data_IF_968652300386
#
_entry.id   IF_968652300386
#
_cell.length_a   1.000
_cell.length_b   1.000
_cell.length_c   1.000
_cell.angle_alpha   90.00
_cell.angle_beta   90.00
_cell.angle_gamma   90.00
#
_symmetry.space_group_name_H-M   'P 1'
#
loop_
_entity.id
_entity.type
_entity.pdbx_description
1 polymer ?
#
# COMPACT_ATOMS: atom_id res chain seq x y z
N UNK A 1 -31.73 7.71 -44.76
CA UNK A 1 -30.47 8.05 -43.60
C UNK A 1 -29.74 6.56 -43.22
N UNK A 2 -29.15 6.58 -42.86
CA UNK A 2 -27.94 7.38 -43.38
C UNK A 2 -26.08 6.86 -42.17
N UNK A 3 -25.36 5.78 -43.09
CA UNK A 3 -24.66 5.46 -42.70
C UNK A 3 -22.97 6.40 -42.93
N UNK A 4 -22.16 6.71 -42.51
CA UNK A 4 -20.58 5.84 -42.70
C UNK A 4 -20.23 7.15 -41.26
N UNK A 5 -19.03 6.42 -40.35
CA UNK A 5 -17.85 6.43 -40.07
C UNK A 5 -17.05 7.30 -39.60
N UNK A 6 -16.06 6.97 -38.73
CA UNK A 6 -14.79 7.24 -38.85
C UNK A 6 -13.95 6.44 -39.52
N UNK A 7 -12.89 6.38 -40.19
CA UNK A 7 -11.72 5.44 -41.16
C UNK A 7 -10.56 5.64 -40.66
N UNK A 8 -10.03 4.21 -40.12
CA UNK A 8 -8.29 3.82 -39.97
C UNK A 8 -7.96 4.08 -41.49
N UNK A 9 -6.98 4.68 -41.37
CA UNK A 9 -5.97 5.13 -42.32
C UNK A 9 -5.19 3.52 -42.89
N UNK A 10 -5.59 3.08 -44.17
CA UNK A 10 -4.73 1.79 -45.30
C UNK A 10 -4.04 2.53 -45.77
N UNK A 11 -2.85 2.51 -46.34
CA UNK A 11 -1.80 2.95 -47.83
C UNK A 11 -1.89 1.80 -48.66
N UNK A 12 -2.57 1.81 -49.65
CA UNK A 12 -2.23 1.04 -50.62
C UNK A 12 -1.77 1.96 -52.08
N UNK A 13 -1.08 1.48 -53.25
CA UNK A 13 -0.63 2.26 -54.10
C UNK A 13 -0.49 2.12 -55.17
N UNK A 14 -0.40 2.45 -56.36
CA UNK A 14 -0.82 2.51 -57.77
C UNK A 14 -2.15 2.42 -58.82
N UNK A 15 -1.93 3.12 -59.87
CA UNK A 15 -2.72 2.61 -61.15
C UNK A 15 -3.36 3.82 -61.29
N UNK A 16 -2.90 4.95 -62.32
CA UNK A 16 -3.92 6.43 -62.89
C UNK A 16 -3.83 5.60 -64.33
N UNK A 17 -5.51 5.39 -64.71
CA UNK A 17 -6.10 5.44 -66.40
C UNK A 17 -7.36 6.85 -65.73
N UNK A 18 -7.67 7.19 -67.07
CA UNK A 18 -8.39 8.56 -67.25
C UNK A 18 -9.92 8.28 -67.38
N UNK A 19 -10.99 8.96 -67.16
CA UNK A 19 -12.30 8.57 -67.03
C UNK A 19 -13.38 9.50 -68.26
N UNK A 20 -14.41 7.94 -68.90
CA UNK A 20 -15.16 7.98 -69.88
C UNK A 20 -16.60 8.27 -69.18
N UNK A 21 -17.05 9.24 -69.89
CA UNK A 21 -18.35 9.97 -68.93
C UNK A 21 -19.63 9.74 -69.08
N UNK A 22 -20.62 9.99 -68.85
CA UNK A 22 -22.11 9.66 -68.32
C UNK A 22 -22.95 9.17 -69.33
N UNK A 23 -23.72 8.49 -69.10
CA UNK A 23 -25.69 8.74 -69.46
C UNK A 23 -26.41 7.39 -68.57
N UNK A 24 -26.95 7.38 -67.82
CA UNK A 24 -28.42 6.75 -68.45
C UNK A 24 -28.59 4.98 -67.82
N UNK A 25 -29.66 5.02 -67.10
CA UNK A 25 -30.74 5.27 -67.00
C UNK A 25 -31.89 3.72 -66.19
N UNK A 26 -32.98 3.91 -65.94
CA UNK A 26 -34.24 3.21 -65.09
C UNK A 26 -34.50 2.24 -65.78
N UNK A 27 -34.72 0.64 -65.87
CA UNK A 27 -35.90 -0.11 -65.76
C UNK A 27 -35.35 -1.26 -64.93
N UNK A 28 -36.21 -2.25 -64.68
CA UNK A 28 -37.47 -2.95 -64.84
C UNK A 28 -38.19 -3.37 -63.45
N UNK A 29 -39.09 -3.65 -62.88
CA UNK A 29 -39.39 -4.44 -61.54
C UNK A 29 -40.34 -5.63 -62.17
N UNK A 30 -40.16 -6.95 -61.51
CA UNK A 30 -41.13 -8.14 -61.75
C UNK A 30 -40.50 -9.45 -62.22
N UNK A 31 -39.80 -10.22 -61.35
CA UNK A 31 -40.55 -11.43 -61.17
C UNK A 31 -40.75 -11.62 -59.34
N UNK A 32 -42.14 -11.67 -59.39
CA UNK A 32 -43.08 -12.17 -58.13
C UNK A 32 -43.29 -13.45 -58.80
N UNK A 33 -43.03 -14.12 -57.62
CA UNK A 33 -43.53 -15.83 -57.38
C UNK A 33 -42.86 -16.76 -58.17
N UNK A 34 -42.07 -17.13 -57.12
CA UNK A 34 -41.30 -18.33 -57.75
C UNK A 34 -40.74 -19.41 -56.46
N UNK A 35 -41.37 -20.31 -55.83
CA UNK A 35 -41.43 -21.08 -55.24
C UNK A 35 -40.83 -20.90 -53.72
N UNK A 36 -41.16 -21.28 -52.55
CA UNK A 36 -40.75 -20.88 -51.33
C UNK A 36 -40.32 -22.61 -51.20
N UNK A 37 -38.69 -22.68 -51.43
CA UNK A 37 -38.18 -24.30 -51.48
C UNK A 37 -37.10 -23.91 -50.11
N UNK A 38 -37.57 -24.60 -49.00
CA UNK A 38 -36.27 -24.61 -47.97
C UNK A 38 -34.94 -25.16 -48.85
N UNK A 39 -33.87 -24.48 -49.09
CA UNK A 39 -32.72 -24.66 -48.42
C UNK A 39 -32.32 -24.68 -47.42
N UNK A 40 -32.49 -25.45 -46.14
CA UNK A 40 -31.75 -25.27 -45.02
C UNK A 40 -30.28 -25.67 -45.27
N UNK A 41 -30.12 -24.38 -45.53
CA UNK A 41 -28.80 -24.06 -45.98
C UNK A 41 -27.81 -23.71 -44.41
N UNK A 42 -27.07 -24.85 -43.55
CA UNK A 42 -26.28 -24.59 -42.65
C UNK A 42 -25.58 -23.18 -42.31
N UNK A 43 -26.30 -21.89 -42.10
CA UNK A 43 -25.58 -21.19 -41.56
C UNK A 43 -24.65 -21.42 -40.52
N UNK A 44 -23.39 -21.99 -41.10
CA UNK A 44 -21.63 -22.23 -40.71
C UNK A 44 -21.05 -21.25 -40.12
N UNK A 45 -21.16 -20.59 -39.40
CA UNK A 45 -19.95 -19.52 -39.41
C UNK A 45 -18.55 -20.33 -39.03
N UNK A 46 -17.85 -19.65 -39.52
CA UNK A 46 -16.13 -20.01 -38.87
C UNK A 46 -16.40 -20.43 -37.50
N UNK A 47 -16.64 -21.62 -37.30
CA UNK A 47 -16.30 -21.55 -35.55
C UNK A 47 -14.30 -21.79 -35.68
N UNK A 48 -14.43 -21.04 -36.24
CA UNK A 48 -12.53 -20.31 -35.41
C UNK A 48 -12.66 -20.70 -33.89
N UNK A 49 -11.79 -21.80 -33.33
CA UNK A 49 -11.95 -22.41 -32.12
C UNK A 49 -11.50 -21.68 -30.94
N UNK A 50 -10.93 -20.59 -31.36
CA UNK A 50 -10.55 -19.14 -30.31
C UNK A 50 -11.72 -18.17 -30.44
N UNK A 51 -12.66 -18.28 -30.69
CA UNK A 51 -13.72 -16.78 -30.60
C UNK A 51 -13.97 -17.16 -29.28
N UNK A 52 -14.01 -16.11 -28.08
CA UNK A 52 -14.13 -15.69 -26.74
C UNK A 52 -14.86 -14.49 -26.91
N UNK A 53 -16.60 -14.93 -25.71
CA UNK A 53 -17.69 -14.13 -25.74
C UNK A 53 -17.28 -13.52 -24.19
N UNK A 54 -18.42 -12.88 -23.93
CA UNK A 54 -18.53 -12.05 -22.70
C UNK A 54 -18.94 -12.97 -21.58
N UNK A 55 -18.19 -13.71 -20.34
CA UNK A 55 -18.21 -14.98 -19.67
C UNK A 55 -17.16 -16.00 -19.82
N UNK A 56 -16.51 -15.89 -21.21
CA UNK A 56 -15.50 -16.96 -21.73
C UNK A 56 -14.01 -16.97 -20.99
N UNK A 57 -13.51 -18.13 -20.75
CA UNK A 57 -11.53 -18.16 -20.06
C UNK A 57 -11.06 -17.42 -21.16
N UNK A 58 -10.29 -16.52 -20.65
CA UNK A 58 -9.07 -16.13 -21.78
C UNK A 58 -7.92 -16.24 -21.32
N UNK A 59 -6.82 -16.05 -21.90
CA UNK A 59 -5.65 -16.40 -21.89
C UNK A 59 -4.87 -14.33 -21.18
N UNK A 60 -4.27 -14.61 -20.31
CA UNK A 60 -3.08 -13.12 -19.95
C UNK A 60 -1.77 -13.25 -20.24
N UNK A 61 -0.93 -12.38 -20.67
CA UNK A 61 0.46 -12.55 -20.39
C UNK A 61 1.11 -13.09 -19.00
N UNK A 62 1.98 -14.16 -19.16
CA UNK A 62 2.91 -14.85 -18.10
C UNK A 62 1.74 -15.73 -17.18
N UNK A 63 1.29 -16.99 -17.96
CA UNK A 63 0.49 -18.19 -17.74
C UNK A 63 -0.72 -17.72 -17.04
N UNK A 64 -1.21 -16.35 -17.06
CA UNK A 64 -2.21 -16.03 -15.87
C UNK A 64 -3.54 -16.18 -16.68
N UNK A 65 -4.79 -16.81 -16.10
CA UNK A 65 -6.19 -16.61 -16.96
C UNK A 65 -7.17 -15.73 -16.19
N UNK A 66 -8.37 -14.95 -16.82
CA UNK A 66 -8.60 -14.49 -16.92
C UNK A 66 -10.57 -15.03 -17.35
N UNK A 67 -11.28 -13.82 -16.94
CA UNK A 67 -12.39 -13.92 -17.87
C UNK A 67 -13.23 -12.60 -19.13
N UNK A 68 -13.28 -13.18 -20.36
CA UNK A 68 -14.13 -11.96 -21.16
C UNK A 68 -15.01 -11.09 -20.68
N UNK A 69 -15.11 -9.97 -20.31
CA UNK A 69 -16.04 -9.09 -19.53
C UNK A 69 -15.92 -7.71 -20.24
N UNK A 70 -16.96 -6.57 -20.69
CA UNK A 70 -17.03 -5.49 -20.55
C UNK A 70 -15.54 -4.99 -20.00
N UNK A 71 -15.05 -3.92 -21.02
CA UNK A 71 -13.71 -3.00 -20.62
C UNK A 71 -14.33 -1.83 -18.79
N UNK A 72 -15.26 -1.57 -19.08
CA UNK A 72 -15.60 -1.08 -17.88
C UNK A 72 -15.80 -1.88 -16.42
N UNK A 73 -16.14 -3.16 -17.21
CA UNK A 73 -16.48 -3.79 -15.50
C UNK A 73 -15.19 -4.64 -15.00
N UNK A 74 -13.80 -4.46 -15.68
CA UNK A 74 -12.80 -4.80 -15.50
C UNK A 74 -12.32 -4.21 -13.61
N UNK A 75 -11.92 -5.35 -12.35
CA UNK A 75 -10.92 -4.96 -12.08
C UNK A 75 -9.83 -3.70 -12.55
N UNK A 76 -9.67 -2.41 -11.47
CA UNK A 76 -9.23 -1.25 -12.46
C UNK A 76 -7.79 -1.68 -12.98
N UNK A 77 -7.54 -1.40 -14.27
CA UNK A 77 -5.89 -0.58 -14.26
C UNK A 77 -5.91 -0.97 -16.22
N UNK A 78 -6.65 -1.84 -17.30
CA UNK A 78 -6.38 -2.31 -18.30
C UNK A 78 -6.10 -1.45 -19.30
N UNK A 79 -4.72 -1.09 -19.26
CA UNK A 79 -4.44 -0.33 -20.40
C UNK A 79 -4.51 -0.94 -21.71
N UNK A 80 -5.47 -1.53 -22.47
CA UNK A 80 -5.14 -1.61 -23.89
C UNK A 80 -4.90 -2.88 -24.52
N UNK A 81 -3.90 -3.35 -23.69
CA UNK A 81 -2.95 -4.56 -24.34
C UNK A 81 -3.14 -6.43 -24.28
N UNK A 82 -4.78 -6.03 -23.49
CA UNK A 82 -5.10 -7.62 -23.12
C UNK A 82 -5.47 -8.36 -24.33
N UNK A 83 -6.05 -9.32 -24.85
CA UNK A 83 -6.76 -10.79 -25.81
C UNK A 83 -7.95 -10.06 -25.92
N UNK A 84 -8.71 -9.27 -27.22
CA UNK A 84 -9.29 -9.13 -27.43
C UNK A 84 -10.24 -10.21 -27.64
N UNK A 85 -11.68 -9.90 -26.57
CA UNK A 85 -12.37 -11.18 -27.15
C UNK A 85 -13.62 -10.59 -28.18
N UNK A 86 -14.12 -9.50 -28.02
CA UNK A 86 -15.32 -9.34 -28.79
C UNK A 86 -15.49 -7.30 -28.76
N UNK A 87 -17.13 -7.68 -29.08
CA UNK A 87 -17.81 -6.21 -28.41
C UNK A 87 -18.89 -6.69 -27.81
N UNK A 88 -19.79 -6.05 -26.84
CA UNK A 88 -20.98 -6.17 -26.67
C UNK A 88 -21.84 -4.99 -26.55
N UNK A 89 -22.18 -4.95 -27.95
CA UNK A 89 -23.06 -3.93 -28.31
C UNK A 89 -22.23 -2.84 -29.09
N UNK A 90 -22.23 -1.71 -28.37
CA UNK A 90 -21.07 -0.49 -28.34
C UNK A 90 -20.04 -1.07 -27.05
N UNK A 91 -19.97 -1.87 -26.55
CA UNK A 91 -18.82 -1.92 -25.35
C UNK A 91 -18.34 -2.86 -25.38
N UNK A 92 -16.53 -2.40 -25.37
CA UNK A 92 -15.56 -3.55 -25.51
C UNK A 92 -15.38 -4.16 -24.53
N UNK A 93 -15.52 -5.88 -25.18
CA UNK A 93 -15.20 -6.82 -24.26
C UNK A 93 -13.85 -7.30 -24.25
N UNK A 94 -13.23 -6.98 -23.20
CA UNK A 94 -11.85 -7.41 -23.49
C UNK A 94 -11.49 -8.33 -22.07
N UNK A 95 -10.34 -9.67 -21.88
CA UNK A 95 -9.96 -10.49 -21.32
C UNK A 95 -9.81 -9.66 -19.76
N UNK A 96 -10.02 -9.94 -18.84
CA UNK A 96 -9.98 -8.96 -17.28
C UNK A 96 -9.27 -10.60 -16.32
N UNK A 97 -8.62 -9.90 -15.85
CA UNK A 97 -8.14 -11.33 -14.77
C UNK A 97 -9.06 -11.38 -13.87
N UNK A 98 -9.27 -13.01 -13.64
CA UNK A 98 -10.18 -13.50 -12.72
C UNK A 98 -8.92 -13.85 -11.32
N UNK A 99 -9.46 -13.40 -10.04
CA UNK A 99 -8.73 -14.11 -9.00
C UNK A 99 -9.08 -15.70 -9.05
N UNK A 100 -7.91 -15.97 -8.29
CA UNK A 100 -8.28 -17.60 -8.39
C UNK A 100 -9.15 -17.87 -7.92
N UNK A 101 -10.30 -19.36 -8.00
CA UNK A 101 -11.27 -19.35 -7.91
C UNK A 101 -11.22 -20.17 -6.63
N UNK A 102 -11.94 -19.10 -5.40
CA UNK A 102 -12.30 -19.57 -4.08
C UNK A 102 -13.68 -19.43 -4.44
N UNK A 103 -14.74 -20.27 -4.05
CA UNK A 103 -16.29 -20.35 -5.11
C UNK A 103 -16.85 -19.23 -4.07
N UNK A 104 -17.25 -18.07 -4.57
CA UNK A 104 -18.58 -17.50 -3.62
C UNK A 104 -19.81 -18.07 -3.74
N UNK A 105 -20.40 -18.42 -2.02
CA UNK A 105 -22.08 -18.41 -1.72
C UNK A 105 -22.01 -16.75 -1.28
N UNK A 106 -23.36 -16.33 -1.15
CA UNK A 106 -23.23 -14.66 -0.64
C UNK A 106 -22.98 -14.55 0.99
N UNK A 107 -22.40 -15.60 1.60
CA UNK A 107 -21.86 -15.41 2.69
C UNK A 107 -20.38 -15.32 2.76
N UNK A 108 -19.45 -15.58 2.17
CA UNK A 108 -17.98 -15.51 2.04
C UNK A 108 -17.45 -14.88 1.91
N UNK A 109 -17.55 -13.20 1.93
CA UNK A 109 -17.01 -11.99 2.06
C UNK A 109 -15.85 -12.15 3.66
N UNK A 110 -16.16 -13.12 4.60
CA UNK A 110 -15.27 -13.31 5.55
C UNK A 110 -13.89 -13.62 6.12
N UNK A 111 -13.98 -14.42 4.18
CA UNK A 111 -13.22 -15.53 4.10
C UNK A 111 -11.68 -15.37 3.51
N UNK A 112 -11.71 -14.65 2.56
CA UNK A 112 -10.51 -14.43 2.14
C UNK A 112 -10.16 -13.06 2.34
N UNK A 113 -10.38 -11.67 2.94
CA UNK A 113 -9.88 -10.75 3.44
C UNK A 113 -8.95 -11.12 4.36
N UNK A 114 -7.53 -10.70 4.31
CA UNK A 114 -6.09 -10.85 5.32
C UNK A 114 -5.93 -10.70 6.47
N UNK A 115 -5.45 -11.21 7.55
CA UNK A 115 -6.19 -11.63 8.75
C UNK A 115 -6.07 -10.42 9.27
N UNK A 116 -5.04 -9.54 8.92
CA UNK A 116 -4.57 -8.44 9.67
C UNK A 116 -5.79 -7.36 9.17
N UNK A 117 -6.38 -7.52 8.07
CA UNK A 117 -7.65 -6.65 7.69
C UNK A 117 -8.71 -6.77 8.88
N UNK A 118 -9.18 -8.12 8.74
CA UNK A 118 -9.84 -8.73 9.79
C UNK A 118 -9.83 -8.41 11.73
N UNK A 119 -8.65 -8.12 11.65
CA UNK A 119 -8.29 -7.73 13.01
C UNK A 119 -8.24 -6.13 13.34
N UNK A 120 -7.78 -5.18 11.98
CA UNK A 120 -7.97 -4.09 11.96
C UNK A 120 -9.74 -3.80 12.38
N UNK A 121 -10.45 -4.34 11.26
CA UNK A 121 -12.63 -4.05 11.17
C UNK A 121 -12.74 -4.83 12.80
N UNK A 122 -12.25 -5.68 13.79
CA UNK A 122 -12.40 -6.21 14.65
C UNK A 122 -12.49 -4.83 15.83
N UNK A 123 -10.71 -3.77 15.83
CA UNK A 123 -11.07 -2.85 16.34
C UNK A 123 -11.78 -1.73 16.54
N UNK A 124 -12.67 -1.66 17.24
CA UNK A 124 -13.90 -0.54 17.59
C UNK A 124 -12.45 1.11 17.92
N UNK A 125 -12.32 1.60 16.86
CA UNK A 125 -11.26 2.72 17.00
C UNK A 125 -11.73 3.89 18.34
N UNK A 126 -11.07 3.83 19.35
CA UNK A 126 -11.27 5.07 20.27
C UNK A 126 -11.55 6.20 19.50
N UNK A 127 -12.16 7.01 19.58
CA UNK A 127 -12.75 8.25 19.07
C UNK A 127 -10.87 9.03 19.25
N UNK A 128 -10.84 9.22 18.04
CA UNK A 128 -9.75 9.98 17.26
C UNK A 128 -10.00 11.54 17.06
N UNK A 129 -9.77 11.95 18.17
CA UNK A 129 -10.21 13.84 18.35
C UNK A 129 -8.95 13.98 17.86
N UNK A 130 -9.29 13.75 16.13
CA UNK A 130 -7.93 14.25 15.39
C UNK A 130 -8.31 15.95 14.93
N UNK A 131 -7.58 16.57 15.53
CA UNK A 131 -7.74 18.30 15.10
C UNK A 131 -6.99 17.90 14.09
N UNK A 132 -7.09 19.36 13.14
CA UNK A 132 -7.08 18.98 11.75
C UNK A 132 -5.50 19.52 12.19
N UNK A 133 -4.62 18.59 10.88
CA UNK A 133 -3.09 18.84 10.66
C UNK A 133 -2.95 19.81 10.29
N UNK A 134 -1.77 20.64 10.62
CA UNK A 134 -1.21 21.75 10.40
C UNK A 134 -0.18 21.65 9.47
N UNK A 135 0.14 21.74 8.41
CA UNK A 135 1.51 21.36 7.38
C UNK A 135 2.73 21.88 7.89
N UNK A 136 3.69 21.80 8.13
CA UNK A 136 5.05 22.82 8.15
C UNK A 136 5.90 22.53 9.30
N UNK A 137 5.31 21.78 10.36
CA UNK A 137 6.25 22.05 11.71
C UNK A 137 6.21 20.46 12.49
N UNK A 138 7.09 20.14 12.81
CA UNK A 138 7.43 19.43 14.89
C UNK A 138 5.88 19.67 15.18
N UNK A 139 4.85 19.12 15.65
CA UNK A 139 4.20 19.90 16.61
C UNK A 139 3.82 18.87 17.91
N UNK A 140 3.54 19.49 19.07
CA UNK A 140 3.11 18.51 20.16
C UNK A 140 1.63 17.53 20.07
N UNK A 141 2.23 16.12 20.25
CA UNK A 141 0.87 15.39 20.27
C UNK A 141 0.13 15.13 21.83
N UNK A 142 -0.83 15.31 21.42
CA UNK A 142 -2.46 14.99 22.66
C UNK A 142 -2.22 13.86 23.32
N UNK A 143 -2.86 13.54 24.23
CA UNK A 143 -2.71 12.35 24.74
C UNK A 143 -3.74 11.87 24.39
N UNK A 144 -3.36 10.44 24.09
CA UNK A 144 -4.43 9.61 23.46
C UNK A 144 -5.17 9.44 21.59
N UNK A 145 -4.41 10.50 21.32
CA UNK A 145 -4.05 11.09 19.81
C UNK A 145 -3.51 9.70 18.96
N UNK A 146 -2.70 9.62 19.69
CA UNK A 146 -1.98 8.02 18.97
C UNK A 146 -1.76 6.62 19.44
N UNK A 147 -3.22 6.47 20.03
CA UNK A 147 -3.20 5.53 21.34
C UNK A 147 -2.42 3.71 20.55
N UNK A 148 -1.68 4.06 19.95
CA UNK A 148 -0.88 2.87 18.89
C UNK A 148 0.66 3.00 19.50
N UNK A 149 1.08 4.15 19.63
CA UNK A 149 2.86 4.51 20.07
C UNK A 149 3.01 3.92 21.05
N UNK A 150 4.14 3.19 21.42
CA UNK A 150 4.83 3.21 22.35
C UNK A 150 6.40 3.13 22.76
N UNK A 151 6.67 3.13 23.50
CA UNK A 151 8.10 3.54 24.07
C UNK A 151 9.11 1.77 24.48
N UNK A 152 9.79 1.24 23.81
CA UNK A 152 11.33 -0.09 24.31
C UNK A 152 11.96 0.72 25.17
N UNK A 153 11.84 -0.15 26.30
CA UNK A 153 13.01 0.66 27.61
C UNK A 153 13.88 -0.53 27.77
N UNK A 154 15.50 -0.68 27.68
CA UNK A 154 16.55 -1.46 27.67
C UNK A 154 17.27 -1.30 28.59
N UNK A 155 17.40 -2.23 29.18
CA UNK A 155 18.71 -2.79 30.30
C UNK A 155 20.11 -1.84 29.82
N UNK A 156 20.80 -1.05 30.75
CA UNK A 156 22.10 -0.83 30.89
C UNK A 156 22.72 -2.21 31.16
N UNK A 157 23.97 -2.27 29.88
CA UNK A 157 25.23 -3.15 30.98
C UNK A 157 25.45 -2.95 32.00
N UNK A 158 26.16 -4.37 33.05
CA UNK A 158 26.41 -3.95 34.83
C UNK A 158 27.46 -3.07 34.22
N UNK A 159 27.76 -1.68 34.96
CA UNK A 159 29.16 -1.27 34.93
C UNK A 159 29.37 -0.01 33.43
N UNK A 160 28.22 -0.09 32.98
CA UNK A 160 28.20 0.81 31.97
C UNK A 160 27.58 1.85 32.30
N UNK A 161 27.82 3.33 31.57
CA UNK A 161 26.72 4.46 31.77
C UNK A 161 25.76 4.04 30.37
N UNK A 162 23.88 4.54 31.24
CA UNK A 162 23.29 3.62 30.45
C UNK A 162 23.11 4.36 29.23
N UNK A 163 23.47 3.76 28.24
CA UNK A 163 23.30 3.95 26.69
C UNK A 163 21.93 4.14 26.58
N UNK A 164 21.13 5.60 26.88
CA UNK A 164 20.01 5.97 26.50
C UNK A 164 19.30 5.69 24.93
N UNK A 165 19.23 4.35 24.68
CA UNK A 165 19.00 4.45 23.49
C UNK A 165 17.53 3.98 23.68
N UNK A 166 16.90 4.99 23.07
CA UNK A 166 15.52 4.84 22.73
C UNK A 166 14.93 4.26 21.08
N UNK A 167 14.30 3.62 21.19
CA UNK A 167 13.43 3.14 20.18
C UNK A 167 11.92 2.99 20.18
N UNK A 168 10.78 3.64 19.34
CA UNK A 168 9.48 3.80 19.28
C UNK A 168 9.02 1.81 18.97
N UNK A 169 7.66 2.06 19.16
CA UNK A 169 7.25 0.42 18.42
C UNK A 169 5.88 0.71 18.41
N UNK A 170 4.91 -0.08 17.77
CA UNK A 170 3.59 0.12 17.37
C UNK A 170 2.83 -0.87 17.92
N UNK A 171 1.99 -0.67 18.66
CA UNK A 171 0.90 -1.82 19.27
C UNK A 171 -0.23 -2.10 17.97
N UNK A 172 0.32 -3.41 17.24
CA UNK A 172 -0.51 -4.18 16.28
C UNK A 172 -1.93 -5.24 16.25
N UNK A 173 -1.52 -5.51 18.00
CA UNK A 173 -2.64 -6.74 18.03
C UNK A 173 -2.25 -7.05 20.02
N UNK A 174 -3.20 -7.48 20.37
CA UNK A 174 -3.03 -7.07 22.29
C UNK A 174 -1.93 -8.03 22.96
N UNK A 175 -1.04 -8.49 22.12
CA UNK A 175 0.30 -8.77 22.97
C UNK A 175 1.47 -8.61 21.57
N UNK A 176 1.39 -7.17 20.39
CA UNK A 176 2.56 -7.61 19.85
C UNK A 176 2.72 -6.99 19.18
N UNK A 177 3.87 -5.94 19.05
CA UNK A 177 3.86 -4.25 18.50
C UNK A 177 5.22 -4.84 17.39
N UNK A 178 5.05 -4.00 16.51
CA UNK A 178 6.03 -4.14 15.62
C UNK A 178 7.07 -3.06 16.01
N UNK A 179 8.12 -2.59 15.23
CA UNK A 179 9.39 -2.27 15.80
C UNK A 179 10.54 -2.73 14.32
N UNK A 180 11.33 -1.65 14.49
CA UNK A 180 12.40 -1.91 13.64
C UNK A 180 13.47 -3.29 14.50
N UNK A 181 14.22 -3.51 13.09
CA UNK A 181 14.96 -5.22 14.01
C UNK A 181 16.69 -4.40 14.81
N UNK A 182 16.79 -3.25 14.09
CA UNK A 182 18.31 -2.64 14.36
C UNK A 182 17.41 -2.26 16.32
N UNK A 183 16.76 -2.07 16.16
CA UNK A 183 16.25 -1.61 18.05
C UNK A 183 16.42 -2.59 19.34
N UNK A 184 16.77 -3.66 18.68
CA UNK A 184 16.17 -5.28 18.96
C UNK A 184 17.20 -6.12 19.60
N UNK A 185 18.54 -6.29 18.26
CA UNK A 185 18.99 -7.37 17.60
C UNK A 185 20.51 -7.26 18.72
N UNK A 186 20.73 -6.19 19.01
CA UNK A 186 22.05 -6.22 20.13
C UNK A 186 21.75 -5.44 21.24
N UNK A 187 20.37 -5.17 21.49
CA UNK A 187 20.45 -4.90 22.75
C UNK A 187 19.35 -5.30 23.34
N UNK A 188 19.20 -5.33 25.31
CA UNK A 188 18.54 -6.01 25.90
C UNK A 188 17.28 -5.30 26.27
N UNK A 189 16.17 -5.54 25.28
CA UNK A 189 14.60 -4.65 25.28
C UNK A 189 14.18 -5.62 26.83
N UNK A 190 13.02 -4.79 28.16
CA UNK A 190 12.77 -4.95 29.31
C UNK A 190 11.15 -5.22 29.16
N UNK A 191 11.12 -3.85 28.94
CA UNK A 191 9.92 -3.55 29.03
C UNK A 191 9.35 -2.88 27.68
N UNK A 192 7.82 -2.10 27.62
CA UNK A 192 7.24 -1.52 26.40
C UNK A 192 6.59 -0.51 27.70
N UNK A 193 5.89 0.82 27.03
CA UNK A 193 5.49 1.67 27.51
C UNK A 193 4.51 2.31 26.40
N UNK A 194 3.51 2.59 27.36
CA UNK A 194 2.26 2.84 26.06
C UNK A 194 0.94 3.76 27.03
N UNK A 195 0.56 4.62 26.00
CA UNK A 195 -0.45 5.74 26.49
C UNK A 195 -0.07 6.77 27.35
N UNK A 196 0.99 7.51 27.04
CA UNK A 196 1.64 8.58 27.77
C UNK A 196 1.94 9.08 26.88
N UNK A 197 2.46 10.30 27.14
CA UNK A 197 3.23 11.84 26.26
C UNK A 197 4.34 11.95 26.74
N UNK A 198 4.46 12.45 27.69
CA UNK A 198 5.65 12.85 28.17
C UNK A 198 6.54 11.71 29.09
N UNK A 199 8.20 11.61 28.83
CA UNK A 199 8.47 10.23 29.23
C UNK A 199 8.76 10.53 30.85
N UNK A 200 8.32 11.78 31.24
CA UNK A 200 8.27 11.85 32.87
C UNK A 200 6.92 11.85 33.58
N UNK A 201 6.02 11.23 32.85
CA UNK A 201 4.43 10.94 33.16
C UNK A 201 4.84 9.55 33.75
N UNK A 202 4.04 9.64 35.10
CA UNK A 202 4.14 8.38 36.23
C UNK A 202 2.91 7.61 35.32
N UNK A 203 1.58 8.45 34.87
CA UNK A 203 0.35 7.78 34.45
C UNK A 203 0.53 6.77 33.16
N UNK A 204 1.46 5.64 33.02
CA UNK A 204 1.69 4.77 31.75
C UNK A 204 1.35 3.81 32.04
N UNK A 205 1.10 2.73 30.94
CA UNK A 205 1.04 1.32 30.79
C UNK A 205 2.87 0.64 30.62
N UNK A 206 2.95 -0.01 31.56
CA UNK A 206 3.99 -1.09 31.54
C UNK A 206 3.75 -2.48 31.29
N UNK A 207 4.04 -2.95 29.97
CA UNK A 207 4.29 -4.19 29.91
C UNK A 207 5.72 -4.67 29.92
N UNK A 208 5.88 -6.01 30.53
CA UNK A 208 6.75 -6.84 30.39
C UNK A 208 7.04 -7.13 28.78
N UNK A 209 8.74 -7.47 28.37
CA UNK A 209 8.44 -8.20 27.45
C UNK A 209 8.69 -9.75 27.56
N UNK A 210 7.91 -10.41 26.70
CA UNK A 210 8.30 -12.16 26.25
C UNK A 210 9.13 -12.38 25.49
N UNK A 211 9.01 -12.57 24.57
CA UNK A 211 10.03 -12.53 23.31
C UNK A 211 9.91 -11.53 22.55
N UNK A 212 11.52 -11.53 21.50
CA UNK A 212 11.33 -10.79 20.61
C UNK A 212 11.75 -11.99 19.36
N UNK A 213 10.83 -10.95 17.93
CA UNK A 213 11.37 -11.97 16.83
C UNK A 213 11.68 -11.26 15.59
N UNK A 214 13.13 -11.22 15.67
CA UNK A 214 13.68 -10.30 14.85
C UNK A 214 13.33 -10.85 12.86
N UNK A 215 13.15 -10.64 11.96
CA UNK A 215 13.40 -10.73 10.64
C UNK A 215 14.27 -11.43 10.19
N UNK A 216 14.29 -12.81 9.59
CA UNK A 216 14.81 -13.86 9.52
C UNK A 216 16.59 -13.78 8.45
N UNK A 217 15.44 -12.93 7.10
CA UNK A 217 16.54 -11.93 6.46
C UNK A 217 17.12 -10.68 7.11
N UNK A 218 17.06 -10.14 8.33
CA UNK A 218 17.53 -8.83 8.62
C UNK A 218 19.09 -9.18 8.23
N UNK A 219 19.52 -7.92 7.50
CA UNK A 219 21.08 -7.31 7.69
C UNK A 219 21.16 -5.99 7.86
N UNK A 220 21.54 -5.43 8.38
CA UNK A 220 22.02 -3.90 8.72
C UNK A 220 20.60 -3.15 8.49
N UNK A 221 20.12 -2.34 7.17
CA UNK A 221 18.96 -1.72 7.28
C UNK A 221 18.49 -2.37 6.25
N UNK A 222 18.14 -3.54 5.80
CA UNK A 222 17.14 -4.63 4.91
C UNK A 222 16.91 -5.15 5.67
N UNK A 223 15.30 -5.81 5.78
CA UNK A 223 14.31 -6.22 6.41
C UNK A 223 14.78 -6.01 7.91
N UNK A 224 14.51 -4.46 8.22
CA UNK A 224 15.02 -3.86 9.52
C UNK A 224 13.20 -3.95 10.22
N UNK A 225 12.76 -5.00 10.53
CA UNK A 225 11.70 -5.23 11.33
C UNK A 225 11.62 -5.94 12.11
N UNK A 226 10.80 -6.12 13.37
CA UNK A 226 10.76 -6.94 14.78
C UNK A 226 9.61 -6.58 14.88
N UNK A 227 8.75 -7.88 15.66
CA UNK A 227 7.96 -7.78 16.66
C UNK A 227 8.66 -8.72 17.82
N UNK A 228 8.02 -7.54 19.18
CA UNK A 228 7.95 -7.47 20.61
C UNK A 228 6.45 -8.63 20.82
N UNK A 229 7.24 -9.45 21.63
CA UNK A 229 5.71 -9.98 21.90
C UNK A 229 5.69 -9.79 23.45
N UNK A 230 4.71 -9.29 24.51
CA UNK A 230 4.70 -8.93 25.73
C UNK A 230 3.88 -10.64 26.43
N UNK A 231 4.11 -10.67 27.90
CA UNK A 231 3.81 -11.59 28.29
C UNK A 231 2.56 -11.60 28.90
N UNK A 232 1.68 -10.52 28.68
CA UNK A 232 0.42 -10.12 29.05
C UNK A 232 -0.56 -9.70 27.89
N UNK A 233 -1.80 -9.33 27.68
CA UNK A 233 -2.51 -8.88 26.84
C UNK A 233 -2.59 -7.45 27.42
N UNK A 234 -2.38 -6.38 26.42
CA UNK A 234 -3.13 -4.85 26.77
C UNK A 234 -4.25 -4.85 26.58
N UNK A 235 -4.60 -3.91 28.07
CA UNK A 235 -6.10 -3.54 27.90
C UNK A 235 -6.67 -2.18 27.34
N UNK A 236 -7.47 -2.35 26.35
CA UNK A 236 -7.99 -1.46 25.31
C UNK A 236 -8.78 -0.29 26.39
N UNK A 237 -8.48 0.91 25.98
CA UNK A 237 -8.67 2.19 26.33
C UNK A 237 -8.70 3.47 25.47
N UNK A 238 -9.08 4.64 26.33
CA UNK A 238 -9.38 5.74 25.34
C UNK A 238 -8.00 6.13 24.91
N UNK A 239 -6.95 6.34 25.45
CA UNK A 239 -5.39 6.46 25.10
C UNK A 239 -4.79 5.06 24.91
N UNK A 240 -4.87 3.94 24.62
CA UNK A 240 -4.45 2.83 24.56
C UNK A 240 -5.17 2.03 23.42
N UNK A 241 -4.59 1.70 22.10
CA UNK A 241 -5.02 0.67 22.00
C UNK A 241 -4.77 0.29 19.72
N UNK A 242 -4.62 -0.61 19.60
CA UNK A 242 -3.78 -0.72 18.00
C UNK A 242 -4.05 -0.06 17.01
N UNK A 243 -2.84 0.02 15.86
CA UNK A 243 -2.97 0.44 14.58
C UNK A 243 -3.62 -0.78 13.55
N UNK A 244 -4.17 -0.30 12.53
CA UNK A 244 -4.05 -0.89 11.27
C UNK A 244 -2.69 -1.27 10.69
N UNK A 245 -2.52 -2.52 10.05
CA UNK A 245 -1.53 -2.65 9.31
C UNK A 245 -2.02 -2.23 7.75
N UNK A 246 -1.07 -1.51 6.43
CA UNK A 246 -1.35 -0.90 5.68
C UNK A 246 -1.99 -2.36 4.93
N UNK A 247 -2.68 -3.14 4.59
CA UNK A 247 -2.83 -4.40 3.55
C UNK A 247 -3.22 -4.19 2.30
N UNK A 248 -4.00 -2.88 2.31
CA UNK A 248 -4.30 -2.80 1.10
C UNK A 248 -3.08 -2.09 0.11
N UNK A 249 -3.14 -2.35 -1.23
CA UNK A 249 -1.85 -1.87 -2.22
C UNK A 249 -2.69 -0.37 -2.83
N UNK A 250 -3.18 0.65 -2.95
CA UNK A 250 -3.05 1.85 -3.09
C UNK A 250 -1.92 2.29 -3.00
N UNK A 251 -1.59 2.79 -3.67
CA UNK A 251 0.72 3.28 -4.13
C UNK A 251 -0.12 4.11 -3.26
N UNK A 252 1.17 4.10 -2.09
CA UNK A 252 1.01 5.70 -1.09
C UNK A 252 1.89 6.60 -1.92
N UNK A 253 1.50 7.59 -1.97
CA UNK A 253 2.18 8.59 -3.16
C UNK A 253 2.21 9.69 -2.64
N UNK A 254 3.19 10.96 -3.40
CA UNK A 254 3.74 11.79 -3.07
C UNK A 254 2.45 13.01 -2.79
N UNK A 255 1.00 12.78 -3.06
CA UNK A 255 0.18 13.19 -2.36
C UNK A 255 -0.38 12.91 -1.22
N UNK A 256 -0.40 12.02 -0.63
CA UNK A 256 -0.79 11.79 0.50
C UNK A 256 -0.27 12.13 1.84
N UNK A 257 -0.43 12.93 2.94
CA UNK A 257 0.17 13.18 3.94
C UNK A 257 0.37 11.82 4.33
N UNK A 258 1.62 11.64 5.35
CA UNK A 258 1.99 10.47 6.11
C UNK A 258 2.10 11.50 7.31
N UNK A 259 2.33 11.16 8.32
CA UNK A 259 2.51 11.06 9.91
C UNK A 259 3.90 10.43 10.87
N UNK A 260 4.72 10.90 10.81
CA UNK A 260 5.61 10.55 11.66
C UNK A 260 5.56 10.86 13.27
N UNK A 261 5.95 10.05 14.27
CA UNK A 261 5.85 10.53 15.44
C UNK A 261 7.33 9.63 16.16
N UNK A 262 7.25 10.59 17.64
CA UNK A 262 8.35 9.73 18.25
C UNK A 262 8.58 11.00 19.57
N UNK A 263 9.61 10.16 20.27
CA UNK A 263 10.34 10.73 21.42
C UNK A 263 12.06 10.97 20.85
N UNK A 264 12.16 11.67 19.86
CA UNK A 264 13.55 11.57 19.42
C UNK A 264 14.12 12.87 19.42
N UNK A 265 15.46 13.29 19.44
CA UNK A 265 15.80 14.51 19.32
C UNK A 265 15.41 15.30 18.14
N UNK A 266 15.35 16.68 18.18
CA UNK A 266 15.55 18.01 17.51
C UNK A 266 16.56 18.17 16.53
N UNK A 267 16.55 18.57 15.79
CA UNK A 267 18.05 19.01 14.34
C UNK A 267 19.13 19.40 15.32
N UNK A 268 18.53 20.33 16.72
CA UNK A 268 19.63 20.55 17.53
C UNK A 268 20.59 19.52 18.71
N UNK A 269 19.63 17.90 18.79
CA UNK A 269 20.45 16.89 19.55
C UNK A 269 19.30 16.93 20.68
N UNK A 270 18.26 18.10 20.80
CA UNK A 270 17.73 18.15 22.27
C UNK A 270 16.53 16.98 22.16
N UNK A 271 16.23 16.13 22.68
CA UNK A 271 15.63 15.06 23.22
C UNK A 271 14.08 16.06 23.83
N UNK A 272 12.99 15.71 23.07
CA UNK A 272 11.55 15.98 23.56
C UNK A 272 11.60 15.09 24.77
N UNK A 273 11.19 15.87 25.46
CA UNK A 273 10.43 15.50 26.74
C UNK A 273 9.03 14.89 26.55
N UNK A 274 8.38 15.34 24.93
CA UNK A 274 6.98 15.03 24.71
C UNK A 274 6.75 14.50 23.43
N UNK A 275 6.26 13.68 23.33
CA UNK A 275 5.93 13.02 22.04
C UNK A 275 5.55 13.99 21.08
N UNK A 276 6.42 14.03 19.88
CA UNK A 276 6.56 15.07 18.92
C UNK A 276 5.83 14.20 17.24
N UNK A 277 5.24 14.72 16.97
CA UNK A 277 4.35 14.31 14.99
C UNK A 277 4.64 15.53 14.11
N UNK A 278 4.84 15.13 12.98
CA UNK A 278 5.36 15.83 11.97
C UNK A 278 4.60 15.42 10.70
N UNK A 279 4.46 15.81 9.66
CA UNK A 279 4.12 15.77 8.15
C UNK A 279 5.13 15.62 7.39
N UNK A 280 4.99 13.98 6.69
CA UNK A 280 6.51 14.07 5.65
C UNK A 280 5.08 13.14 4.33
N UNK A 281 6.06 13.06 3.21
CA UNK A 281 5.22 12.64 1.90
C UNK A 281 6.45 11.55 1.27
N UNK A 282 6.03 10.66 0.84
CA UNK A 282 6.74 9.65 0.11
C UNK A 282 7.28 10.29 -0.92
N UNK A 283 8.62 9.81 -1.13
CA UNK A 283 9.67 10.08 -2.49
C UNK A 283 10.01 9.12 -2.99
N UNK A 284 9.82 8.88 -4.44
CA UNK A 284 9.89 8.05 -5.43
C UNK A 284 11.50 6.96 -4.70
N UNK A 285 11.57 5.68 -4.63
CA UNK A 285 12.98 5.08 -4.85
C UNK A 285 14.03 5.69 -5.37
N UNK A 286 13.74 6.09 -6.68
CA UNK A 286 14.99 6.17 -7.58
C UNK A 286 15.33 8.14 -7.40
N UNK A 287 14.28 8.78 -7.07
CA UNK A 287 14.59 10.42 -6.43
C UNK A 287 14.94 10.28 -5.30
N UNK A 288 14.64 9.11 -3.85
CA UNK A 288 15.50 8.90 -3.25
C UNK A 288 17.07 8.74 -3.07
N UNK A 289 17.63 7.73 -3.69
CA UNK A 289 18.77 7.52 -4.12
C UNK A 289 19.54 8.23 -4.91
N UNK A 290 18.90 9.02 -5.56
CA UNK A 290 19.41 10.26 -6.00
C UNK A 290 19.91 11.20 -5.25
N UNK A 291 19.11 11.79 -4.30
CA UNK A 291 19.16 12.71 -3.21
C UNK A 291 20.45 12.69 -2.32
N UNK A 292 20.20 10.94 -2.20
CA UNK A 292 21.49 11.03 -1.03
C UNK A 292 23.22 10.62 -1.47
N UNK A 293 22.65 10.05 -3.23
CA UNK A 293 23.92 10.46 -4.78
C UNK A 293 24.84 11.62 -4.15
N UNK A 294 23.75 12.87 -4.49
CA UNK A 294 23.85 14.24 -4.85
C UNK A 294 24.62 14.57 -3.27
N UNK A 295 24.43 14.05 -2.31
CA UNK A 295 24.80 14.39 -0.66
C UNK A 295 26.23 13.51 -0.70
N UNK A 296 26.87 13.00 -1.66
CA UNK A 296 28.03 11.98 -1.98
C UNK A 296 27.85 10.73 -0.74
N UNK A 297 26.55 10.41 -0.63
CA UNK A 297 26.60 9.21 0.39
C UNK A 297 26.02 8.24 -0.56
N UNK A 298 26.35 6.95 -0.62
CA UNK A 298 26.03 5.68 -1.31
C UNK A 298 24.88 4.54 -0.31
N UNK A 299 23.84 4.55 -0.72
CA UNK A 299 22.89 3.98 -0.77
C UNK A 299 22.25 2.91 -1.99
N UNK A 300 21.70 1.56 -1.05
CA UNK A 300 21.16 0.64 -1.81
C UNK A 300 19.69 0.15 -1.10
N UNK A 301 18.23 1.25 -1.83
CA UNK A 301 17.01 0.76 -1.27
C UNK A 301 16.43 0.12 -2.27
N UNK A 302 15.84 -1.24 -1.80
CA UNK A 302 14.71 -1.71 -2.18
C UNK A 302 13.15 -1.68 -2.26
N UNK A 303 12.31 -2.91 -2.79
CA UNK A 303 10.54 -2.35 -2.79
C UNK A 303 10.34 -2.68 -1.02
N UNK A 304 11.42 -3.21 -0.35
CA UNK A 304 10.91 -3.85 0.64
C UNK A 304 10.88 -2.27 1.96
N UNK A 305 11.40 -0.97 1.29
CA UNK A 305 11.19 0.28 1.38
C UNK A 305 10.49 1.38 1.31
N UNK A 306 10.84 2.11 1.88
CA UNK A 306 10.13 3.87 2.00
C UNK A 306 11.14 4.74 2.10
N UNK A 307 10.93 5.68 0.94
CA UNK A 307 11.66 7.11 1.27
C UNK A 307 10.10 7.86 1.67
N UNK A 308 10.92 9.09 2.88
CA UNK A 308 9.83 10.22 3.16
C UNK A 308 10.86 11.36 3.57
N UNK A 309 10.21 12.70 3.13
CA UNK A 309 10.08 13.95 3.72
C UNK A 309 9.42 14.90 4.21
N UNK A 310 9.40 15.61 5.12
CA UNK A 310 8.31 17.00 5.23
C UNK A 310 8.95 18.18 4.14
N UNK A 311 7.62 19.04 4.08
CA UNK A 311 7.85 20.36 3.73
C UNK A 311 9.30 21.04 4.41
N UNK A 312 9.65 21.63 3.68
CA UNK A 312 11.13 22.68 3.94
C UNK A 312 10.28 24.09 4.64
N UNK A 313 10.72 24.59 5.61
CA UNK A 313 9.92 25.72 6.21
C UNK A 313 10.66 26.13 6.94
N UNK A 314 11.25 27.41 6.52
CA UNK A 314 12.29 28.63 6.88
C UNK A 314 13.79 28.00 7.41
N UNK A 315 14.36 27.17 6.29
CA UNK A 315 15.30 26.48 6.14
C UNK A 315 15.59 24.80 7.03
N UNK A 316 14.25 24.76 7.45
CA UNK A 316 14.29 23.49 8.07
C UNK A 316 13.30 22.92 7.51
N UNK A 317 13.76 21.08 7.81
CA UNK A 317 12.78 20.16 7.37
C UNK A 317 11.87 18.98 8.20
N UNK A 318 11.00 19.30 7.88
CA UNK A 318 10.43 18.13 8.86
C UNK A 318 10.95 16.60 8.32
N UNK A 319 11.65 15.68 9.59
CA UNK A 319 11.86 14.51 9.36
C UNK A 319 11.68 13.77 10.69
N UNK A 320 11.83 12.31 10.03
CA UNK A 320 12.40 11.56 11.53
C UNK A 320 14.10 11.53 12.29
N UNK A 321 14.07 11.70 13.87
CA UNK A 321 15.04 11.74 14.44
C UNK A 321 15.55 10.38 15.19
N UNK A 322 16.80 10.51 14.91
CA UNK A 322 17.29 9.59 16.56
C UNK A 322 16.57 9.56 17.51
N UNK A 323 15.86 8.55 18.12
CA UNK A 323 15.07 8.07 19.54
C UNK A 323 13.54 7.68 18.70
N UNK A 324 13.29 7.87 17.33
CA UNK A 324 12.36 8.27 16.64
C UNK A 324 12.25 6.58 16.00
N UNK A 325 13.40 5.77 15.90
CA UNK A 325 14.20 4.67 15.30
C UNK A 325 12.36 3.29 16.11
N UNK A 326 12.48 2.46 14.71
CA UNK A 326 11.09 1.89 15.68
C UNK A 326 9.66 2.30 15.41
N UNK A 327 9.58 3.84 15.31
CA UNK A 327 8.41 4.48 15.62
C UNK A 327 7.52 3.95 13.98
N UNK A 328 6.58 4.53 14.01
CA UNK A 328 5.33 4.50 13.12
C UNK A 328 5.38 5.84 12.39
N UNK A 329 5.81 5.28 11.24
CA UNK A 329 4.73 6.09 9.79
C UNK A 329 3.73 5.70 8.99
N UNK A 330 2.37 6.50 9.94
CA UNK A 330 1.39 7.00 9.66
C UNK A 330 0.50 7.31 8.39
N UNK A 331 -0.77 6.44 7.75
CA UNK A 331 -1.55 6.91 6.69
C UNK A 331 -2.92 7.15 7.55
N UNK A 332 -3.02 8.51 7.64
CA UNK A 332 -4.91 8.63 8.28
C UNK A 332 -6.23 8.63 6.95
N UNK A 333 -6.94 7.60 6.99
CA UNK A 333 -8.10 7.32 6.18
C UNK A 333 -9.56 6.92 6.30
N UNK A 334 -10.17 7.87 6.55
CA UNK A 334 -11.32 8.36 7.11
C UNK A 334 -10.91 8.00 8.59
N UNK A 335 -10.42 8.82 9.39
CA UNK A 335 -10.34 9.16 10.88
C UNK A 335 -9.90 7.60 11.25
N UNK A 336 -9.00 6.84 10.51
CA UNK A 336 -8.46 5.60 10.73
C UNK A 336 -6.92 5.69 10.61
N UNK A 337 -6.01 5.46 11.36
CA UNK A 337 -4.85 5.20 10.87
C UNK A 337 -4.18 3.72 10.68
N UNK A 338 -3.39 3.94 9.41
CA UNK A 338 -2.99 2.92 8.54
C UNK A 338 -1.27 2.69 8.65
N UNK A 339 -0.22 1.55 9.59
CA UNK A 339 0.66 1.67 9.34
C UNK A 339 1.58 1.43 8.08
N UNK A 340 2.06 2.31 7.76
CA UNK A 340 2.46 1.83 6.31
C UNK A 340 3.96 2.01 6.14
N UNK A 341 4.91 2.90 7.89
CA UNK A 341 6.28 1.92 7.62
C UNK A 341 6.62 1.87 8.85
N UNK A 342 8.19 1.94 8.87
CA UNK A 342 8.57 1.35 10.39
C UNK A 342 10.13 2.36 10.19
N UNK A 343 9.95 3.67 10.96
CA UNK A 343 11.22 4.32 11.02
C UNK A 343 12.47 3.30 11.06
N UNK A 344 13.51 3.12 10.18
CA UNK A 344 14.52 2.13 10.12
C UNK A 344 15.67 3.40 9.99
N UNK A 345 15.79 3.88 9.46
CA UNK A 345 17.26 4.87 9.64
C UNK A 345 16.53 6.50 8.93
N UNK A 346 17.02 7.55 9.98
CA UNK A 346 16.20 8.65 9.31
C UNK A 346 17.56 9.65 8.46
N UNK A 347 17.50 10.45 7.91
CA UNK A 347 18.98 11.75 7.78
C UNK A 347 19.31 12.26 9.12
N UNK A 348 19.84 13.32 8.75
CA UNK A 348 20.46 13.95 9.98
C UNK A 348 19.34 14.50 9.99
N UNK A 349 18.12 14.78 11.49
CA UNK A 349 17.51 15.60 11.95
C UNK A 349 17.47 16.95 11.52
N UNK A 350 16.11 17.56 10.58
CA UNK A 350 16.41 18.96 10.36
C UNK A 350 16.83 19.23 8.50
N UNK A 351 17.38 17.84 7.96
CA UNK A 351 18.00 17.94 6.83
C UNK A 351 17.49 17.84 5.55
N UNK A 352 17.78 18.25 4.85
CA UNK A 352 17.68 17.87 2.95
C UNK A 352 17.48 16.52 2.39
N UNK A 353 18.19 15.18 3.79
CA UNK A 353 17.91 13.76 3.06
C UNK A 353 16.69 13.17 3.16
N UNK A 354 16.25 12.30 2.74
CA UNK A 354 14.73 11.58 2.91
C UNK A 354 15.00 10.63 3.93
N UNK A 355 14.16 10.58 5.14
CA UNK A 355 14.32 9.48 6.04
C UNK A 355 13.90 8.21 5.34
N UNK A 356 14.50 6.87 5.94
CA UNK A 356 13.89 5.64 5.33
C UNK A 356 13.62 4.93 6.21
N UNK A 357 12.51 4.26 5.77
CA UNK A 357 11.54 3.48 6.55
C UNK A 357 11.14 1.48 6.19
N UNK A 358 10.85 1.25 6.89
CA UNK A 358 10.81 -0.34 6.18
C UNK A 358 9.24 -0.68 5.79
N UNK A 359 9.06 -1.18 4.34
CA UNK A 359 7.69 -0.61 4.07
C UNK A 359 6.52 -1.66 4.26
N UNK A 360 6.04 -1.73 5.41
CA UNK A 360 5.24 -2.85 6.36
C UNK A 360 4.31 -3.83 5.04
N UNK A 361 3.66 -3.30 3.96
CA UNK A 361 2.64 -3.85 2.84
C UNK A 361 3.93 -5.02 2.50
N UNK A 362 5.09 -4.92 2.50
CA UNK A 362 6.08 -6.38 2.35
C UNK A 362 6.12 -7.41 2.97
N UNK A 363 5.91 -6.83 4.60
CA UNK A 363 5.90 -8.24 5.69
C UNK A 363 4.84 -8.62 5.92
N UNK A 364 3.66 -8.33 5.16
CA UNK A 364 2.29 -8.69 5.90
C UNK A 364 2.13 -10.37 6.28
N UNK A 365 2.50 -11.29 5.50
CA UNK A 365 2.96 -12.53 5.73
C UNK A 365 3.84 -13.21 6.78
N UNK A 366 4.89 -12.53 6.74
CA UNK A 366 5.98 -13.06 7.83
C UNK A 366 5.05 -12.38 9.37
N UNK A 367 4.13 -11.24 9.34
CA UNK A 367 3.67 -10.30 10.47
C UNK A 367 2.62 -11.30 10.27
N UNK A 368 1.79 -11.53 9.77
CA UNK A 368 0.30 -12.33 10.19
C UNK A 368 0.53 -13.98 10.51
N UNK A 369 1.92 -14.67 9.85
CA UNK A 369 1.78 -15.83 10.37
C UNK A 369 2.80 -15.87 12.15
N UNK A 370 3.29 -14.70 12.82
CA UNK A 370 4.00 -14.26 13.57
C UNK A 370 2.52 -14.06 14.92
N UNK A 371 1.92 -13.26 14.47
CA UNK A 371 1.11 -12.18 15.52
C UNK A 371 0.07 -13.65 15.38
N UNK A 372 -0.66 -14.34 14.36
CA UNK A 372 -1.86 -14.48 14.25
C UNK A 372 -2.28 -16.29 13.78
N UNK A 373 -1.06 -16.53 13.50
CA UNK A 373 -0.86 -17.94 12.88
C UNK A 373 -1.06 -18.03 11.36
N UNK A 374 -0.73 -19.21 11.18
CA UNK A 374 -1.13 -20.13 9.80
C UNK A 374 -2.52 -20.07 9.74
N UNK A 375 -3.52 -19.66 9.39
CA UNK A 375 -4.72 -20.10 8.86
C UNK A 375 -5.04 -21.67 8.42
N UNK A 376 -5.23 -22.65 9.29
CA UNK A 376 -5.73 -23.45 9.08
C UNK A 376 -6.90 -24.03 7.69
#
# INVERSE_FOLDING_TARGET
MGRRRCATRWSVAVGVVPPVGAKAGLLVLVILLGAVTRSAGNFSFPTDPDILYEGDKCGLPGMRTGTCQKAADCPQGIRANGARCEFSGNDPVVCCPTEAPGTGDGTSNRFTARIAKQECERFTSASANIIDHISGRAIEALRGEFPFVALVNFRGEEGEEVKLTRCGASLIAPRFLLTAAHCLKDLNPVTVEIGFIQLSDTEKDEYEIKQVHLHEGHKSRRNDIALIELKNNVTYKQDVGPICLNTDRPEIGPSINLTVMGWGADGDGQRADKLMKGTVYEIPLDECVQRFRDAKQRISLGEDQLCALGEKVNDETTDACQGDSGGPLVMTVRQKFYLVGVVSTGAVCGGSLPGIYTRVSRYLEWIEQRVWGSPN
#
